data_IF_054412954024
#
_entry.id   IF_054412954024
#
_cell.length_a   1.000
_cell.length_b   1.000
_cell.length_c   1.000
_cell.angle_alpha   90.00
_cell.angle_beta   90.00
_cell.angle_gamma   90.00
#
_symmetry.space_group_name_H-M   'P 1'
#
loop_
_entity.id
_entity.type
_entity.pdbx_description
1 polymer ?
#
# COMPACT_ATOMS: atom_id res chain seq x y z
N UNK A 1 -31.00 -13.84 -4.14
CA UNK A 1 -30.00 -13.27 -2.78
C UNK A 1 -29.11 -12.37 -3.59
N UNK A 2 -29.16 -10.92 -4.70
CA UNK A 2 -27.91 -10.35 -5.28
C UNK A 2 -26.81 -10.65 -3.88
N UNK A 3 -25.77 -10.81 -3.89
CA UNK A 3 -24.26 -10.83 -3.43
C UNK A 3 -24.09 -9.17 -3.30
N UNK A 4 -24.50 -8.13 -2.71
CA UNK A 4 -23.76 -6.87 -3.23
C UNK A 4 -22.28 -7.13 -2.91
N UNK A 5 -21.71 -6.73 -4.46
CA UNK A 5 -20.72 -6.79 -4.88
C UNK A 5 -19.55 -5.66 -3.58
N UNK A 6 -19.23 -6.20 -2.62
CA UNK A 6 -18.53 -5.02 -1.95
C UNK A 6 -17.31 -4.62 -2.49
N UNK A 7 -18.03 -2.91 -3.05
CA UNK A 7 -17.16 -2.35 -4.16
C UNK A 7 -15.79 -2.04 -3.08
N UNK A 8 -14.58 -2.72 -3.97
CA UNK A 8 -13.24 -2.58 -3.41
C UNK A 8 -12.56 -1.51 -3.13
N UNK A 9 -11.93 -1.06 -2.10
CA UNK A 9 -11.67 0.31 -1.84
C UNK A 9 -10.72 0.91 -2.76
N UNK A 10 -10.13 -0.06 -3.60
CA UNK A 10 -9.45 0.34 -5.29
C UNK A 10 -10.03 0.32 -6.09
N UNK A 11 -11.50 0.48 -6.41
CA UNK A 11 -12.60 1.46 -7.37
C UNK A 11 -12.66 2.29 -6.96
N UNK A 12 -12.41 2.92 -5.76
CA UNK A 12 -12.72 3.90 -5.64
C UNK A 12 -11.32 5.22 -5.63
N UNK A 13 -10.42 4.50 -5.66
CA UNK A 13 -9.22 5.63 -5.81
C UNK A 13 -8.48 5.20 -6.98
N UNK A 14 -8.06 6.42 -7.32
CA UNK A 14 -7.23 6.72 -8.79
C UNK A 14 -6.47 5.72 -9.32
N UNK A 15 -6.70 4.89 -9.95
CA UNK A 15 -5.55 4.30 -10.66
C UNK A 15 -5.40 2.59 -10.32
N UNK A 16 -6.60 2.51 -9.09
CA UNK A 16 -6.46 1.20 -8.02
C UNK A 16 -7.20 0.27 -8.48
N UNK A 17 -8.16 0.36 -9.60
CA UNK A 17 -8.94 -0.89 -10.75
C UNK A 17 -7.90 -1.05 -12.17
N UNK A 18 -6.91 -0.59 -12.14
CA UNK A 18 -5.69 -0.68 -13.38
C UNK A 18 -5.31 -1.78 -12.48
N UNK A 19 -4.77 -1.25 -11.09
CA UNK A 19 -3.75 -2.19 -10.91
C UNK A 19 -4.62 -3.47 -10.47
N UNK A 20 -5.79 -3.53 -9.86
CA UNK A 20 -6.44 -4.96 -9.69
C UNK A 20 -6.44 -5.73 -10.64
N UNK A 21 -6.93 -4.81 -12.01
CA UNK A 21 -6.93 -5.34 -13.16
C UNK A 21 -5.20 -6.33 -13.74
N UNK A 22 -4.04 -5.32 -13.38
CA UNK A 22 -2.69 -5.76 -13.51
C UNK A 22 -2.74 -6.93 -12.67
N UNK A 23 -3.11 -7.05 -11.38
CA UNK A 23 -2.60 -8.70 -10.68
C UNK A 23 -3.81 -9.29 -10.44
N UNK A 24 -4.61 -9.36 -11.53
CA UNK A 24 -5.91 -10.42 -11.64
C UNK A 24 -6.81 -10.35 -10.23
N UNK A 25 -6.49 -9.47 -9.24
CA UNK A 25 -6.91 -9.87 -7.65
C UNK A 25 -6.76 -8.63 -7.16
N UNK A 26 -7.91 -8.24 -5.88
CA UNK A 26 -7.14 -7.50 -4.76
C UNK A 26 -5.92 -7.50 -4.31
N UNK A 27 -5.32 -7.30 -4.45
CA UNK A 27 -3.67 -7.67 -4.16
C UNK A 27 -3.46 -7.14 -2.76
N UNK A 28 -3.09 -8.54 -1.77
CA UNK A 28 -2.42 -8.15 -0.61
C UNK A 28 -1.40 -7.57 -0.23
N UNK A 29 -0.34 -7.44 -1.33
CA UNK A 29 0.78 -6.83 -1.10
C UNK A 29 1.72 -7.74 -0.05
N UNK A 30 1.76 -9.02 0.38
CA UNK A 30 2.20 -9.96 0.85
C UNK A 30 3.38 -9.88 0.47
N UNK A 31 4.44 -10.33 1.68
CA UNK A 31 5.88 -9.74 0.80
C UNK A 31 6.32 -8.84 0.15
N UNK A 32 5.57 -8.00 0.10
CA UNK A 32 6.03 -6.84 -0.84
C UNK A 32 7.42 -5.77 0.00
N UNK A 33 8.33 -5.29 -0.83
CA UNK A 33 9.21 -4.84 -0.54
C UNK A 33 8.78 -3.09 -0.81
N UNK A 34 9.27 -2.38 0.30
CA UNK A 34 9.52 -0.78 0.70
C UNK A 34 10.44 -0.37 0.11
N UNK A 35 10.78 0.13 -1.43
CA UNK A 35 11.59 0.98 -1.88
C UNK A 35 12.05 1.98 -1.29
N UNK A 36 10.93 2.46 -0.89
CA UNK A 36 11.25 3.85 -0.65
C UNK A 36 9.49 4.23 0.17
N UNK A 37 9.82 5.41 1.55
CA UNK A 37 8.98 5.97 2.03
C UNK A 37 9.15 7.93 2.01
N UNK A 38 8.57 8.50 1.05
CA UNK A 38 8.99 9.67 1.18
C UNK A 38 7.99 10.80 1.90
N UNK A 39 7.95 10.88 2.98
CA UNK A 39 7.40 12.08 3.65
C UNK A 39 7.10 13.40 3.80
N UNK A 40 6.29 14.01 3.05
CA UNK A 40 6.70 15.44 2.65
C UNK A 40 5.66 16.81 3.04
N UNK A 41 5.89 17.39 4.00
CA UNK A 41 4.64 18.35 4.54
C UNK A 41 3.86 19.30 3.22
N UNK A 42 4.65 19.99 2.29
CA UNK A 42 4.34 21.15 1.49
C UNK A 42 3.54 20.23 0.24
N UNK A 43 4.16 18.92 -0.31
CA UNK A 43 3.65 18.63 -1.46
C UNK A 43 3.25 16.98 -1.41
N UNK A 44 2.94 15.82 -2.28
CA UNK A 44 2.50 14.69 -2.02
C UNK A 44 3.56 13.88 -1.16
N UNK A 45 3.16 13.17 -0.34
CA UNK A 45 3.99 12.33 0.10
C UNK A 45 3.81 10.63 -0.88
N UNK A 46 4.93 9.68 -0.61
CA UNK A 46 5.37 8.99 -1.89
C UNK A 46 5.56 7.34 -1.19
N UNK A 47 4.95 6.33 -1.08
CA UNK A 47 5.53 4.84 -0.77
C UNK A 47 5.54 4.52 -2.10
N UNK A 48 6.58 3.60 -2.30
CA UNK A 48 7.15 2.76 -3.30
C UNK A 48 7.27 1.63 -2.71
N UNK A 49 6.71 0.16 -3.74
CA UNK A 49 7.18 -1.16 -3.60
C UNK A 49 7.08 -1.67 -4.58
N UNK A 50 7.77 -2.85 -4.59
CA UNK A 50 8.01 -3.58 -5.09
C UNK A 50 6.79 -5.11 -4.64
N UNK A 51 6.22 -4.74 -5.97
CA UNK A 51 5.03 -6.18 -5.61
C UNK A 51 4.83 -7.14 -6.61
N UNK A 52 3.99 -8.39 -6.26
CA UNK A 52 3.86 -9.53 -7.37
C UNK A 52 2.54 -10.15 -6.54
N UNK A 53 1.91 -11.37 -7.62
CA UNK A 53 1.10 -12.09 -7.02
C UNK A 53 2.03 -13.43 -7.04
N UNK A 54 2.00 -14.32 -5.83
CA UNK A 54 1.94 -15.85 -5.79
C UNK A 54 1.04 -16.58 -6.74
N UNK A 55 1.57 -17.24 -7.74
CA UNK A 55 0.90 -18.48 -8.31
C UNK A 55 0.31 -19.53 -8.34
N UNK A 56 0.65 -19.61 -7.05
CA UNK A 56 -0.11 -21.16 -6.37
C UNK A 56 1.03 -21.90 -7.10
N UNK A 57 1.69 -22.19 -7.87
CA UNK A 57 2.71 -23.03 -8.37
C UNK A 57 4.20 -23.21 -7.56
N UNK A 58 5.12 -24.19 -7.54
CA UNK A 58 6.34 -24.17 -6.80
C UNK A 58 7.01 -24.73 -8.25
N UNK A 59 8.23 -24.09 -7.61
CA UNK A 59 9.42 -24.18 -9.25
C UNK A 59 10.15 -25.08 -8.66
N UNK A 60 11.23 -25.67 -9.43
CA UNK A 60 11.43 -26.43 -9.54
C UNK A 60 12.86 -26.51 -8.25
N UNK A 61 13.32 -25.33 -7.82
CA UNK A 61 14.20 -25.32 -6.98
C UNK A 61 13.54 -25.01 -5.41
N UNK A 62 12.04 -25.87 -5.74
CA UNK A 62 11.18 -25.34 -4.13
C UNK A 62 10.64 -24.15 -4.00
N UNK A 63 10.92 -22.84 -4.54
CA UNK A 63 10.08 -21.65 -4.29
C UNK A 63 9.01 -21.55 -5.24
N UNK A 64 8.05 -20.83 -4.40
CA UNK A 64 7.04 -20.11 -5.30
C UNK A 64 7.32 -19.96 -6.56
N UNK A 65 6.70 -19.64 -7.54
CA UNK A 65 6.65 -19.27 -8.73
C UNK A 65 5.93 -18.03 -8.92
N UNK A 66 6.34 -16.79 -8.88
CA UNK A 66 6.17 -15.31 -8.83
C UNK A 66 5.99 -15.03 -10.28
N UNK A 67 4.33 -13.97 -10.08
CA UNK A 67 3.88 -13.35 -11.18
C UNK A 67 3.75 -12.17 -11.16
N UNK A 68 3.41 -11.47 -12.43
CA UNK A 68 3.03 -9.99 -12.14
C UNK A 68 3.78 -9.03 -11.45
N UNK A 69 5.22 -9.38 -11.45
CA UNK A 69 5.74 -8.15 -10.73
C UNK A 69 5.42 -6.64 -11.21
N UNK A 70 5.23 -5.69 -10.19
CA UNK A 70 4.96 -4.23 -10.55
C UNK A 70 6.10 -3.19 -9.41
N UNK A 71 6.49 -2.09 -9.95
CA UNK A 71 6.77 -0.94 -8.64
C UNK A 71 5.42 -0.67 -8.65
N UNK A 72 4.86 -0.13 -7.54
CA UNK A 72 3.74 0.19 -7.53
C UNK A 72 3.71 1.73 -6.26
N UNK A 73 3.60 2.73 -7.05
CA UNK A 73 3.56 3.99 -6.34
C UNK A 73 2.08 4.55 -5.96
N UNK A 74 1.92 4.71 -4.51
CA UNK A 74 0.81 5.51 -4.27
C UNK A 74 1.51 6.63 -3.79
N UNK A 75 0.67 7.20 -4.24
CA UNK A 75 0.64 9.33 -3.78
C UNK A 75 -0.29 9.40 -2.86
N UNK A 76 0.30 10.01 -1.85
CA UNK A 76 -0.94 10.22 -0.95
C UNK A 76 -1.13 11.49 -0.77
N UNK A 77 -1.89 12.29 -0.84
CA UNK A 77 -2.26 13.76 -0.15
C UNK A 77 -2.59 14.43 0.97
N UNK A 78 -1.75 15.46 1.56
CA UNK A 78 -2.48 16.09 2.89
C UNK A 78 -1.82 14.44 3.83
N UNK A 79 -1.11 14.24 4.56
CA UNK A 79 -0.66 13.43 4.95
C UNK A 79 -1.06 13.63 6.57
N UNK A 80 -2.22 13.24 7.32
CA UNK A 80 -2.57 13.94 8.66
C UNK A 80 -2.32 13.48 9.78
N UNK A 81 -2.38 12.04 9.63
CA UNK A 81 -1.41 11.01 11.04
C UNK A 81 -0.74 9.86 10.55
N UNK A 82 -0.11 9.68 11.63
CA UNK A 82 1.25 8.61 10.89
C UNK A 82 1.30 7.80 12.54
N UNK A 83 1.76 6.41 12.25
CA UNK A 83 2.35 5.63 13.65
C UNK A 83 2.82 4.89 12.93
N UNK A 84 4.35 5.22 12.63
CA UNK A 84 5.15 4.25 12.02
C UNK A 84 5.97 3.18 13.07
N UNK A 85 6.85 1.96 12.47
CA UNK A 85 7.51 1.36 13.74
C UNK A 85 8.28 0.53 12.87
N UNK A 86 9.65 0.47 13.34
CA UNK A 86 10.64 -0.97 12.89
C UNK A 86 11.17 0.02 11.56
N UNK A 87 12.60 -0.43 11.17
CA UNK A 87 13.34 0.17 9.95
C UNK A 87 14.56 -1.09 10.21
N UNK A 88 14.34 -1.89 8.96
CA UNK A 88 14.93 -3.54 9.01
C UNK A 88 16.23 -3.37 7.83
N UNK A 89 17.15 -4.35 7.58
CA UNK A 89 18.37 -3.97 6.74
C UNK A 89 17.67 -4.71 5.37
N UNK A 90 16.75 -5.68 5.88
CA UNK A 90 15.80 -5.57 4.73
C UNK A 90 13.91 -4.78 4.69
N UNK A 91 13.24 -4.11 3.85
CA UNK A 91 12.04 -3.86 4.23
C UNK A 91 10.57 -4.36 3.40
N UNK A 92 10.63 -5.73 4.32
CA UNK A 92 9.25 -6.31 3.45
C UNK A 92 8.00 -5.81 5.07
N UNK A 93 7.33 -5.99 3.97
CA UNK A 93 5.80 -5.71 4.90
C UNK A 93 4.83 -7.14 4.77
N UNK A 94 4.19 -7.27 5.75
CA UNK A 94 3.36 -8.62 5.70
C UNK A 94 2.28 -8.78 4.51
N UNK A 95 1.71 -7.04 4.45
CA UNK A 95 0.43 -7.04 3.38
C UNK A 95 0.61 -5.97 3.41
N UNK A 96 -0.49 -4.63 2.50
CA UNK A 96 -0.68 -3.44 2.56
C UNK A 96 -2.50 -3.76 2.75
N UNK A 97 -2.90 -3.09 3.45
CA UNK A 97 -4.27 -2.45 3.52
C UNK A 97 -4.76 -1.61 3.35
N UNK A 98 -5.84 -1.12 2.60
CA UNK A 98 -6.20 0.53 2.25
C UNK A 98 -7.71 0.49 2.53
N UNK A 99 -8.42 1.15 3.49
CA UNK A 99 -9.54 1.32 4.32
C UNK A 99 -9.83 2.77 4.03
N UNK A 100 -10.93 2.79 4.67
CA UNK A 100 -11.53 4.40 5.15
C UNK A 100 -11.25 4.57 6.65
N UNK A 101 -10.76 5.18 6.49
CA UNK A 101 -9.86 6.30 8.04
C UNK A 101 -11.06 6.10 9.32
N UNK A 102 -10.85 5.06 10.16
CA UNK A 102 -11.66 4.77 11.11
C UNK A 102 -11.56 6.11 11.70
N UNK A 103 -12.78 6.39 12.91
CA UNK A 103 -13.03 7.49 14.28
C UNK A 103 -11.91 7.38 14.92
N UNK A 104 -10.96 8.29 15.33
CA UNK A 104 -9.98 8.25 16.66
C UNK A 104 -9.70 9.26 17.01
N UNK A 105 -11.02 9.20 18.05
CA UNK A 105 -10.90 10.65 18.70
C UNK A 105 -9.98 10.82 19.80
N UNK A 106 -8.91 9.85 20.53
CA UNK A 106 -7.86 9.68 21.29
C UNK A 106 -6.70 10.31 20.26
N UNK A 107 -6.99 10.52 18.93
CA UNK A 107 -5.99 10.94 18.04
C UNK A 107 -5.98 12.42 17.30
N UNK A 108 -7.17 13.00 17.72
CA UNK A 108 -7.21 13.94 17.26
C UNK A 108 -6.61 15.69 17.29
N UNK A 109 -6.41 15.19 18.59
CA UNK A 109 -4.83 16.16 18.90
C UNK A 109 -3.46 16.40 18.16
N UNK A 110 -3.62 14.71 17.42
CA UNK A 110 -2.00 14.71 16.33
C UNK A 110 -2.25 15.27 14.57
N UNK A 111 -3.65 15.53 14.40
CA UNK A 111 -4.12 15.69 13.42
C UNK A 111 -3.72 16.85 12.79
N UNK A 112 -3.29 16.57 11.75
CA UNK A 112 -3.03 18.15 11.09
C UNK A 112 -3.60 18.67 10.58
N UNK A 113 -5.17 18.09 10.52
CA UNK A 113 -6.10 18.78 9.76
C UNK A 113 -7.42 18.03 10.26
N UNK A 114 -8.51 18.55 10.09
CA UNK A 114 -9.97 17.78 10.63
C UNK A 114 -10.06 16.92 9.97
N UNK A 115 -10.13 15.56 10.47
CA UNK A 115 -10.78 13.98 9.58
C UNK A 115 -12.12 14.66 9.06
N UNK A 116 -12.19 13.68 7.55
CA UNK A 116 -13.25 13.68 7.11
C UNK A 116 -13.60 12.10 6.43
N UNK A 117 -14.98 11.85 6.69
CA UNK A 117 -15.43 10.47 6.26
C UNK A 117 -14.80 9.45 5.57
N UNK A 118 -14.19 10.74 4.41
CA UNK A 118 -13.16 9.77 3.21
C UNK A 118 -11.88 9.89 3.06
N UNK A 119 -11.26 9.95 4.12
CA UNK A 119 -10.01 10.19 4.41
C UNK A 119 -9.69 8.50 4.38
N UNK A 120 -8.53 8.17 3.67
CA UNK A 120 -7.69 6.79 3.42
C UNK A 120 -6.92 6.96 4.53
N UNK A 121 -7.25 5.25 5.16
CA UNK A 121 -5.90 4.65 5.40
C UNK A 121 -5.37 4.23 4.83
N UNK A 122 -4.19 3.72 5.05
CA UNK A 122 -2.87 2.98 4.26
C UNK A 122 -2.55 2.12 5.84
N UNK A 123 -2.48 1.05 6.03
CA UNK A 123 -1.89 0.43 7.19
C UNK A 123 -0.94 -1.40 5.93
N UNK A 124 0.44 -0.31 6.54
CA UNK A 124 1.89 -1.73 6.39
C UNK A 124 1.84 -2.83 7.30
N UNK A 125 1.02 -4.03 7.26
CA UNK A 125 1.42 -4.96 8.12
C UNK A 125 2.81 -5.73 8.73
N UNK A 126 3.40 -5.58 9.84
CA UNK A 126 4.44 -6.22 10.18
C UNK A 126 4.92 -7.34 9.50
N UNK A 127 6.69 -7.35 9.37
CA UNK A 127 6.74 -8.36 8.62
C UNK A 127 8.47 -8.34 9.43
N UNK A 128 9.18 -7.72 8.56
CA UNK A 128 10.38 -7.43 8.72
C UNK A 128 10.86 -5.88 8.00
N UNK A 129 10.85 -4.75 8.93
CA UNK A 129 11.04 -3.37 8.12
C UNK A 129 10.17 -2.90 8.68
N UNK A 130 10.01 -1.38 8.28
CA UNK A 130 8.70 -0.32 8.07
C UNK A 130 7.00 -1.38 8.72
N UNK A 131 6.49 -0.59 9.60
CA UNK A 131 5.25 -0.82 9.28
C UNK A 131 4.01 0.13 9.67
N UNK A 132 3.20 -0.09 10.30
CA UNK A 132 2.14 0.48 10.65
C UNK A 132 0.95 1.70 9.81
N UNK A 133 1.04 2.71 10.22
CA UNK A 133 -0.18 3.08 9.79
C UNK A 133 -0.08 4.62 9.01
N UNK A 134 -0.48 5.23 7.85
CA UNK A 134 -0.86 6.79 7.75
C UNK A 134 -1.80 6.81 7.09
N UNK A 135 -2.15 7.85 7.51
CA UNK A 135 -3.91 8.44 7.42
C UNK A 135 -3.48 9.98 6.04
N UNK A 136 -4.03 9.93 5.28
CA UNK A 136 -4.05 11.12 4.19
C UNK A 136 -4.93 11.18 3.58
N UNK A 137 -5.53 12.76 3.05
CA UNK A 137 -7.03 13.02 2.47
C UNK A 137 -7.23 12.17 1.08
N UNK A 138 -6.51 11.60 0.44
CA UNK A 138 -6.69 10.90 -0.31
C UNK A 138 -5.26 10.31 -0.82
N UNK A 139 -5.44 9.08 -1.51
CA UNK A 139 -4.67 8.55 -2.16
C UNK A 139 -4.47 7.86 -4.14
N UNK A 140 -3.53 8.09 -4.63
CA UNK A 140 -3.96 7.53 -5.78
C UNK A 140 -2.71 6.77 -6.50
N UNK A 141 -2.82 5.75 -7.20
CA UNK A 141 -1.83 4.66 -7.67
C UNK A 141 -1.50 4.88 -8.98
N UNK A 142 -0.19 4.43 -8.95
CA UNK A 142 0.56 4.12 -10.24
C UNK A 142 1.30 3.19 -10.17
N UNK A 143 1.65 2.54 -11.53
CA UNK A 143 2.45 1.41 -11.39
C UNK A 143 3.22 1.08 -13.15
N UNK A 144 4.25 0.31 -12.90
CA UNK A 144 4.60 0.02 -13.51
C UNK A 144 5.51 -1.71 -13.49
N UNK A 145 5.00 -2.63 -14.67
CA UNK A 145 5.50 -3.61 -14.75
C UNK A 145 6.96 -3.96 -14.98
N UNK A 146 7.19 -5.13 -14.05
CA UNK A 146 8.95 -5.62 -13.97
C UNK A 146 9.28 -5.78 -12.20
N UNK A 147 10.27 -5.75 -12.17
CA UNK A 147 11.08 -6.16 -11.66
C UNK A 147 11.85 -4.54 -10.84
N UNK A 148 11.82 -4.27 -9.93
CA UNK A 148 13.17 -2.93 -9.48
C UNK A 148 14.42 -3.10 -10.13
N UNK A 149 15.19 -2.04 -10.88
CA UNK A 149 16.71 -1.76 -11.57
C UNK A 149 17.34 -1.42 -9.89
N UNK A 150 18.36 -0.72 -10.23
CA UNK A 150 19.51 -0.63 -9.66
C UNK A 150 19.63 0.51 -8.61
N UNK A 151 18.88 1.69 -9.38
CA UNK A 151 18.19 2.76 -8.72
C UNK A 151 16.99 2.94 -7.89
N UNK A 152 16.31 1.99 -8.14
CA UNK A 152 15.34 2.06 -6.90
C UNK A 152 15.62 1.05 -5.94
N UNK A 153 16.91 0.90 -5.17
CA UNK A 153 17.38 0.73 -3.99
C UNK A 153 18.37 1.81 -3.47
#
# INVERSE_FOLDING_TARGET
>A
MASEIETSIYDTVPGGADLMRWFGQVPSFHDAEILGLHLRRKVQSVLRLHAWINTGEVGRDGYFVLGRHAIVTFTLSEVMDLQLDGFGIQNVIGGLALRRAPDRPERRGYLAIDPLPQDIEMELEPCNGLSGLIRARAVSITFEPGKPNAQDD
#
